data_IF_734438575134
#
_entry.id   IF_734438575134
#
_cell.length_a   1.000
_cell.length_b   1.000
_cell.length_c   1.000
_cell.angle_alpha   90.00
_cell.angle_beta   90.00
_cell.angle_gamma   90.00
#
_symmetry.space_group_name_H-M   'P 1'
#
loop_
_entity.id
_entity.type
_entity.pdbx_description
1 polymer ?
#
# COMPACT_ATOMS: atom_id res chain seq x y z
N UNK A 1 0.90 30.25 5.89
CA UNK A 1 1.29 28.73 6.24
C UNK A 1 1.01 28.81 7.77
N UNK A 2 -0.40 28.00 7.66
CA UNK A 2 -1.00 27.42 9.43
C UNK A 2 -0.31 26.23 9.71
N UNK A 3 1.12 26.70 10.92
CA UNK A 3 1.70 25.84 11.39
C UNK A 3 1.25 24.62 11.93
N UNK A 4 1.76 23.27 11.94
CA UNK A 4 1.39 22.09 11.88
C UNK A 4 1.40 21.97 13.51
N UNK A 5 0.26 21.86 13.79
CA UNK A 5 -0.19 21.51 15.47
C UNK A 5 0.30 20.00 16.25
N UNK A 6 0.48 19.52 16.93
CA UNK A 6 1.03 18.75 17.39
C UNK A 6 0.09 18.50 18.47
N UNK A 7 -0.25 16.48 19.07
CA UNK A 7 -1.01 16.41 20.29
C UNK A 7 -0.18 16.43 21.29
N UNK A 8 -1.26 17.11 22.46
CA UNK A 8 -0.54 18.12 24.01
C UNK A 8 -0.11 16.86 24.81
N UNK A 9 -0.49 15.65 24.02
CA UNK A 9 -0.27 14.21 24.70
C UNK A 9 1.52 14.14 25.21
N UNK A 10 2.09 14.43 26.27
CA UNK A 10 3.29 14.15 26.50
C UNK A 10 4.44 13.18 25.60
N UNK A 11 5.15 13.19 25.28
CA UNK A 11 5.60 12.40 24.61
C UNK A 11 5.02 11.66 22.68
N UNK A 12 3.86 12.44 23.00
CA UNK A 12 3.25 12.01 21.14
C UNK A 12 3.62 13.39 20.56
N UNK A 13 4.70 13.21 19.72
CA UNK A 13 4.80 13.98 18.54
C UNK A 13 4.49 13.88 17.47
N UNK A 14 2.67 13.19 17.41
CA UNK A 14 2.10 13.03 15.97
C UNK A 14 1.11 14.12 16.00
N UNK A 15 0.67 14.65 14.51
CA UNK A 15 0.24 15.69 13.93
C UNK A 15 -1.56 15.38 14.90
N UNK A 16 -1.64 16.84 15.30
CA UNK A 16 -3.65 16.49 15.85
C UNK A 16 -4.50 17.00 14.58
N UNK A 17 -5.41 16.29 14.70
CA UNK A 17 -6.80 15.97 14.36
C UNK A 17 -8.20 16.28 14.76
N UNK A 18 -8.05 16.57 15.99
CA UNK A 18 -9.16 17.08 16.75
C UNK A 18 -8.66 17.48 17.98
N UNK A 19 -9.75 18.92 18.45
CA UNK A 19 -9.39 19.75 19.91
C UNK A 19 -10.23 18.75 20.84
N UNK A 20 -10.00 18.89 21.94
CA UNK A 20 -10.86 18.15 23.05
C UNK A 20 -11.02 19.90 24.36
N UNK A 21 -12.30 19.84 24.58
CA UNK A 21 -12.05 21.12 25.95
C UNK A 21 -13.00 20.37 26.92
N UNK A 22 -12.97 20.65 27.98
CA UNK A 22 -13.27 20.64 29.61
C UNK A 22 -14.38 21.74 29.83
N UNK A 23 -15.68 21.17 30.21
CA UNK A 23 -16.45 21.87 30.84
C UNK A 23 -16.67 20.94 32.18
N UNK A 24 -16.02 21.95 33.26
CA UNK A 24 -15.72 21.54 34.70
C UNK A 24 -17.16 21.50 35.38
N UNK A 25 -18.29 22.37 34.98
CA UNK A 25 -19.72 22.85 35.74
C UNK A 25 -20.55 21.83 35.45
N UNK A 26 -20.40 21.14 34.07
CA UNK A 26 -21.14 20.16 33.77
C UNK A 26 -20.22 19.32 33.56
N UNK A 27 -19.54 19.04 34.01
CA UNK A 27 -18.45 17.82 33.91
C UNK A 27 -18.73 16.89 32.98
N UNK A 28 -17.93 17.53 31.88
CA UNK A 28 -18.10 17.09 30.33
C UNK A 28 -16.78 17.71 29.48
N UNK A 29 -16.32 16.52 28.54
CA UNK A 29 -15.53 16.65 28.00
C UNK A 29 -16.34 16.39 26.53
N UNK A 30 -15.67 17.42 25.82
CA UNK A 30 -16.18 18.19 24.37
C UNK A 30 -14.74 17.22 23.24
N UNK A 31 -15.32 16.40 22.48
CA UNK A 31 -14.27 16.33 21.42
C UNK A 31 -14.88 16.22 20.31
N UNK A 32 -14.04 17.61 19.32
CA UNK A 32 -14.34 17.64 18.44
C UNK A 32 -13.39 18.32 17.03
N UNK A 33 -13.84 18.32 16.21
CA UNK A 33 -12.58 18.13 14.93
C UNK A 33 -11.72 19.52 15.33
N UNK A 34 -10.41 19.58 14.56
CA UNK A 34 -9.31 20.32 14.96
C UNK A 34 -9.41 21.64 14.79
N UNK A 35 -9.61 22.64 15.81
CA UNK A 35 -10.18 23.77 15.70
C UNK A 35 -9.23 25.10 14.50
N UNK A 36 -9.50 25.59 13.90
CA UNK A 36 -9.50 26.62 12.66
C UNK A 36 -7.91 27.55 13.41
N UNK A 37 -8.25 27.77 15.34
CA UNK A 37 -7.48 28.62 15.79
C UNK A 37 -7.22 27.59 17.31
N UNK A 38 -6.02 27.63 17.18
CA UNK A 38 -5.42 27.20 18.66
C UNK A 38 -5.89 28.18 20.09
N UNK A 39 -6.97 27.67 21.12
CA UNK A 39 -7.41 28.26 21.45
C UNK A 39 -6.26 27.58 23.18
N UNK A 40 -6.33 28.48 23.93
CA UNK A 40 -4.80 28.10 25.37
C UNK A 40 -5.27 27.16 26.17
N UNK A 41 -6.42 27.31 25.98
CA UNK A 41 -7.95 26.62 27.08
C UNK A 41 -8.78 24.84 26.46
N UNK A 42 -7.63 24.93 25.46
CA UNK A 42 -8.08 23.14 24.65
C UNK A 42 -7.06 22.51 24.40
N UNK A 43 -7.14 21.17 24.54
CA UNK A 43 -6.08 20.33 23.76
C UNK A 43 -6.22 19.60 22.92
N UNK A 44 -4.98 19.85 21.87
CA UNK A 44 -5.11 18.81 20.31
C UNK A 44 -5.07 17.71 20.43
N UNK A 45 -5.62 16.90 20.08
CA UNK A 45 -5.22 15.42 20.54
C UNK A 45 -4.99 14.63 18.76
N UNK A 46 -4.09 14.31 18.19
CA UNK A 46 -4.30 13.06 17.62
C UNK A 46 -5.19 12.02 17.14
N UNK A 47 -5.61 11.47 15.96
CA UNK A 47 -6.20 10.22 16.44
C UNK A 47 -6.18 9.35 17.02
N UNK A 48 -5.40 8.82 17.35
CA UNK A 48 -5.21 7.60 18.08
C UNK A 48 -5.47 8.21 19.87
N UNK A 49 -5.19 9.44 20.43
CA UNK A 49 -5.35 9.86 21.11
C UNK A 49 -7.00 10.09 21.55
N UNK A 50 -7.70 10.78 20.57
CA UNK A 50 -8.69 11.21 20.44
C UNK A 50 -9.35 10.30 20.83
N UNK A 51 -9.73 8.95 19.96
CA UNK A 51 -10.22 7.57 20.19
C UNK A 51 -10.01 7.03 21.77
N UNK A 52 -8.54 6.73 22.22
CA UNK A 52 -8.64 5.72 23.03
C UNK A 52 -8.42 7.16 24.47
N UNK A 53 -9.18 8.65 24.04
CA UNK A 53 -9.38 9.70 25.59
C UNK A 53 -10.52 8.30 26.43
N UNK A 54 -10.05 8.25 27.85
CA UNK A 54 -10.61 8.31 28.30
C UNK A 54 -11.09 9.75 29.65
N UNK A 55 -12.42 9.99 29.85
CA UNK A 55 -12.63 11.17 30.71
C UNK A 55 -12.48 10.46 32.51
N UNK A 56 -12.08 11.44 33.23
CA UNK A 56 -12.58 10.95 34.37
C UNK A 56 -14.05 10.28 35.40
N UNK A 57 -13.67 9.94 36.47
CA UNK A 57 -14.94 8.97 36.59
C UNK A 57 -16.09 10.43 36.62
N UNK A 58 -17.23 9.85 36.39
CA UNK A 58 -18.46 10.37 36.42
C UNK A 58 -18.02 11.86 35.27
N UNK A 59 -17.82 11.58 34.08
CA UNK A 59 -17.72 12.88 33.26
C UNK A 59 -18.41 12.53 32.12
N UNK A 60 -18.87 13.34 31.56
CA UNK A 60 -19.73 12.58 30.34
C UNK A 60 -18.56 13.16 29.19
N UNK A 61 -18.89 11.90 27.86
CA UNK A 61 -18.05 12.12 26.48
C UNK A 61 -18.90 12.77 25.52
N UNK A 62 -19.10 13.73 25.04
CA UNK A 62 -19.18 13.93 23.71
C UNK A 62 -18.39 14.16 22.65
N UNK A 63 -18.57 13.20 21.73
CA UNK A 63 -17.91 13.45 20.66
C UNK A 63 -18.78 13.79 19.05
N UNK A 64 -18.08 14.88 19.04
CA UNK A 64 -18.69 15.98 17.97
C UNK A 64 -18.55 14.94 16.45
N UNK A 65 -17.62 14.77 16.35
CA UNK A 65 -16.80 13.52 15.15
C UNK A 65 -16.18 12.19 15.55
N UNK A 66 -16.63 11.51 15.18
CA UNK A 66 -15.72 10.04 15.49
C UNK A 66 -14.58 9.57 14.08
N UNK A 67 -14.57 10.22 13.33
CA UNK A 67 -13.64 10.11 12.03
C UNK A 67 -12.63 11.47 11.89
N UNK A 68 -12.12 11.51 12.25
CA UNK A 68 -10.81 12.25 12.04
C UNK A 68 -10.16 12.29 10.59
N UNK A 69 -10.14 12.48 9.38
CA UNK A 69 -9.22 12.05 8.49
C UNK A 69 -8.14 13.72 8.73
N UNK A 70 -6.80 12.75 8.53
CA UNK A 70 -5.34 13.44 8.69
C UNK A 70 -5.72 14.80 7.13
N UNK A 71 -5.10 15.63 8.05
CA UNK A 71 -5.15 17.29 6.94
C UNK A 71 -4.45 16.60 5.51
N UNK A 72 -4.86 16.77 4.49
CA UNK A 72 -4.01 16.32 3.38
C UNK A 72 -2.55 16.94 3.30
N UNK A 73 -2.25 16.20 2.05
CA UNK A 73 -0.25 17.03 2.16
C UNK A 73 -0.44 18.31 1.76
N UNK A 74 0.20 19.13 2.50
CA UNK A 74 0.51 20.53 1.97
C UNK A 74 1.00 20.56 0.08
N UNK A 75 0.39 22.00 0.00
CA UNK A 75 0.95 21.92 -1.45
C UNK A 75 2.51 22.15 -1.72
N UNK A 76 3.22 22.26 -0.43
CA UNK A 76 4.91 22.22 -0.31
C UNK A 76 5.14 20.74 -0.56
N UNK A 77 4.17 19.73 0.15
CA UNK A 77 4.81 18.62 0.50
C UNK A 77 4.88 17.79 -1.12
N UNK A 78 3.73 18.48 -1.72
CA UNK A 78 3.26 17.71 -2.87
C UNK A 78 4.12 18.26 -4.11
N UNK A 79 4.52 19.54 -3.98
CA UNK A 79 5.46 20.10 -4.87
C UNK A 79 6.71 19.31 -4.85
N UNK A 80 7.15 18.81 -3.60
CA UNK A 80 8.37 18.00 -2.95
C UNK A 80 8.16 16.75 -3.66
N UNK A 81 7.58 16.32 -3.71
CA UNK A 81 7.32 14.80 -4.14
C UNK A 81 7.16 14.86 -6.05
N UNK A 82 6.32 16.01 -6.06
CA UNK A 82 6.86 16.18 -8.05
C UNK A 82 8.36 15.80 -8.11
N UNK A 83 8.67 16.87 -7.71
CA UNK A 83 10.20 17.38 -8.15
C UNK A 83 11.10 15.79 -7.81
N UNK A 84 10.92 15.17 -6.75
CA UNK A 84 11.75 14.05 -6.47
C UNK A 84 11.37 13.02 -7.44
N UNK A 85 10.07 13.13 -8.33
CA UNK A 85 9.82 12.29 -9.37
C UNK A 85 10.84 12.57 -10.81
N UNK A 86 10.45 14.00 -10.97
CA UNK A 86 11.29 14.21 -11.76
C UNK A 86 12.43 13.94 -11.70
N UNK A 87 13.50 14.01 -10.67
CA UNK A 87 14.86 13.64 -10.46
C UNK A 87 14.78 12.37 -10.77
N UNK A 88 13.89 10.80 -10.12
CA UNK A 88 14.28 10.04 -10.51
C UNK A 88 14.09 9.43 -12.09
N UNK A 89 13.24 10.55 -12.62
CA UNK A 89 12.96 10.16 -13.96
C UNK A 89 13.97 10.40 -15.10
N UNK A 90 14.49 11.43 -14.49
CA UNK A 90 15.95 12.18 -14.83
C UNK A 90 17.43 11.10 -14.78
N UNK A 91 17.44 10.32 -13.60
CA UNK A 91 18.01 9.74 -13.02
C UNK A 91 17.87 8.54 -14.25
N UNK A 92 16.94 7.66 -14.47
CA UNK A 92 16.69 6.45 -15.29
C UNK A 92 16.54 6.84 -16.86
N UNK A 93 16.97 8.19 -17.29
CA UNK A 93 16.99 8.34 -18.83
C UNK A 93 18.36 8.43 -18.81
N UNK A 94 19.47 8.83 -17.98
CA UNK A 94 20.57 8.91 -17.91
C UNK A 94 21.35 7.66 -17.81
N UNK A 95 20.68 6.84 -17.12
CA UNK A 95 20.94 5.62 -17.07
C UNK A 95 21.21 4.98 -18.68
N UNK A 96 22.46 4.17 -18.75
CA UNK A 96 23.07 3.68 -20.00
C UNK A 96 22.29 2.36 -20.39
N UNK A 97 21.38 2.83 -21.42
CA UNK A 97 20.75 1.40 -22.00
C UNK A 97 20.76 0.01 -21.30
N UNK A 98 20.24 -0.82 -20.61
CA UNK A 98 20.48 -1.74 -20.12
C UNK A 98 20.17 -3.04 -21.65
N UNK A 99 20.12 -2.56 -22.69
CA UNK A 99 20.13 -3.68 -23.89
C UNK A 99 21.65 -3.32 -24.30
N UNK A 100 22.17 -2.12 -24.25
CA UNK A 100 23.60 -2.24 -24.89
C UNK A 100 25.05 -3.64 -23.59
N UNK A 101 24.09 -4.15 -22.47
CA UNK A 101 25.07 -5.26 -22.08
C UNK A 101 23.96 -6.43 -22.70
N UNK A 102 24.55 -7.30 -23.45
CA UNK A 102 24.82 -8.29 -23.38
C UNK A 102 25.26 -9.15 -22.69
N UNK A 103 24.60 -9.21 -21.49
CA UNK A 103 25.08 -9.84 -20.23
C UNK A 103 25.41 -11.34 -20.75
N UNK A 104 26.44 -11.78 -21.51
CA UNK A 104 27.05 -13.11 -20.90
C UNK A 104 27.09 -13.74 -19.72
N UNK A 105 26.21 -14.51 -19.32
CA UNK A 105 25.68 -15.43 -18.25
C UNK A 105 27.13 -15.93 -18.14
N UNK A 106 27.62 -15.77 -17.24
CA UNK A 106 28.50 -16.39 -16.53
C UNK A 106 28.47 -17.62 -16.13
N UNK A 107 28.84 -18.32 -16.24
CA UNK A 107 28.45 -20.25 -16.70
C UNK A 107 28.89 -20.40 -14.92
N UNK A 108 28.02 -20.23 -13.95
CA UNK A 108 28.28 -20.99 -12.23
C UNK A 108 28.90 -22.00 -12.59
N UNK A 109 29.05 -22.85 -10.77
CA UNK A 109 29.66 -23.95 -11.09
C UNK A 109 28.76 -25.51 -11.75
N UNK A 110 27.80 -25.28 -12.15
CA UNK A 110 27.58 -26.09 -12.98
C UNK A 110 27.86 -26.09 -14.46
N UNK A 111 28.82 -26.75 -14.96
CA UNK A 111 29.59 -26.62 -16.75
C UNK A 111 28.21 -26.41 -17.37
N UNK A 112 28.92 -25.80 -18.67
CA UNK A 112 28.25 -24.93 -20.11
C UNK A 112 27.54 -25.90 -20.75
N UNK A 113 26.13 -25.39 -20.66
CA UNK A 113 25.36 -26.53 -20.91
C UNK A 113 25.54 -26.75 -22.60
N UNK A 114 25.97 -27.87 -22.83
CA UNK A 114 26.08 -28.62 -24.24
C UNK A 114 25.21 -28.31 -24.99
N UNK A 115 24.73 -27.65 -26.33
CA UNK A 115 24.09 -27.24 -27.24
C UNK A 115 23.30 -28.34 -27.33
N UNK A 116 22.07 -29.35 -26.68
CA UNK A 116 21.56 -29.47 -26.99
C UNK A 116 20.54 -29.07 -28.09
N UNK A 117 20.64 -29.65 -29.11
CA UNK A 117 20.06 -28.74 -30.48
C UNK A 117 19.51 -27.83 -30.14
N UNK A 118 18.33 -27.24 -31.19
CA UNK A 118 17.63 -26.65 -31.00
C UNK A 118 16.63 -26.19 -30.44
N UNK A 119 16.50 -25.05 -29.14
CA UNK A 119 15.60 -25.46 -28.61
C UNK A 119 14.17 -26.15 -28.60
N UNK A 120 13.52 -27.02 -28.88
CA UNK A 120 12.13 -27.32 -28.57
C UNK A 120 11.18 -26.24 -28.56
N UNK A 121 10.63 -25.46 -29.77
CA UNK A 121 9.60 -24.24 -29.27
C UNK A 121 8.26 -24.83 -29.58
N UNK A 122 7.76 -26.09 -29.25
CA UNK A 122 6.90 -26.68 -29.74
C UNK A 122 5.75 -26.47 -28.36
N UNK A 123 4.87 -25.98 -29.08
CA UNK A 123 3.46 -25.39 -27.70
C UNK A 123 3.47 -27.05 -27.29
N UNK A 124 3.53 -26.66 -25.67
CA UNK A 124 3.26 -28.44 -24.59
C UNK A 124 1.54 -28.56 -24.74
N UNK A 125 0.79 -28.55 -25.59
CA UNK A 125 -0.30 -28.88 -25.83
C UNK A 125 -0.28 -29.32 -27.41
N UNK A 126 0.31 -29.60 -28.32
CA UNK A 126 0.40 -29.55 -29.92
C UNK A 126 0.33 -31.63 -29.79
N UNK A 127 -0.59 -32.29 -30.00
CA UNK A 127 -0.44 -33.45 -30.17
C UNK A 127 0.51 -34.16 -31.09
N UNK A 128 1.07 -33.43 -32.05
CA UNK A 128 2.08 -33.67 -32.61
C UNK A 128 3.73 -33.29 -32.32
N UNK A 129 3.96 -32.70 -30.95
CA UNK A 129 4.82 -32.34 -30.01
C UNK A 129 5.64 -33.76 -30.02
N UNK A 130 6.73 -33.57 -29.77
CA UNK A 130 7.62 -34.88 -28.92
C UNK A 130 7.65 -34.68 -27.90
N UNK A 131 6.85 -33.62 -26.65
CA UNK A 131 6.42 -34.35 -25.53
C UNK A 131 5.36 -34.70 -25.50
N UNK A 132 4.24 -34.76 -26.47
CA UNK A 132 3.27 -35.54 -26.39
C UNK A 132 3.62 -36.89 -26.95
N UNK A 133 4.12 -36.79 -27.57
CA UNK A 133 4.15 -38.29 -28.39
C UNK A 133 4.93 -39.50 -27.41
N UNK A 134 5.35 -38.83 -26.28
CA UNK A 134 6.29 -39.68 -25.43
C UNK A 134 5.20 -39.63 -24.35
N UNK A 135 3.92 -39.57 -24.04
CA UNK A 135 3.19 -39.98 -23.04
C UNK A 135 1.98 -40.87 -23.80
N UNK A 136 2.07 -41.77 -23.32
CA UNK A 136 0.88 -42.87 -23.17
C UNK A 136 -0.79 -41.74 -23.86
N UNK A 137 -0.83 -42.02 -24.98
CA UNK A 137 -2.14 -41.48 -25.78
C UNK A 137 -3.20 -42.05 -25.12
N UNK A 138 -4.41 -41.46 -24.18
CA UNK A 138 -5.81 -41.75 -23.67
C UNK A 138 -6.87 -41.54 -25.08
N UNK A 139 -7.56 -42.24 -25.52
CA UNK A 139 -8.81 -41.88 -26.23
C UNK A 139 -9.67 -42.09 -25.25
N UNK A 140 -10.74 -41.09 -25.56
CA UNK A 140 -11.99 -41.06 -24.59
C UNK A 140 -13.07 -41.67 -25.78
N UNK A 141 -13.43 -43.17 -25.70
CA UNK A 141 -14.15 -43.44 -26.11
C UNK A 141 -15.59 -43.25 -25.37
N UNK A 142 -16.31 -42.44 -26.59
CA UNK A 142 -17.59 -41.75 -26.00
C UNK A 142 -18.74 -43.04 -26.31
N UNK A 143 -19.37 -43.33 -25.07
CA UNK A 143 -20.30 -44.69 -24.87
C UNK A 143 -21.60 -43.61 -25.63
N UNK A 144 -21.90 -44.38 -27.01
CA UNK A 144 -23.42 -43.60 -27.28
C UNK A 144 -24.56 -45.09 -26.76
N UNK A 145 -24.96 -44.52 -25.45
CA UNK A 145 -26.31 -45.06 -24.75
C UNK A 145 -27.33 -44.38 -26.31
N UNK A 146 -27.98 -45.60 -27.17
CA UNK A 146 -29.22 -45.45 -27.54
C UNK A 146 -29.92 -46.51 -27.70
N UNK A 147 -30.87 -46.81 -26.66
CA UNK A 147 -32.12 -47.84 -26.48
C UNK A 147 -33.10 -47.25 -28.03
N UNK A 148 -33.66 -48.37 -28.10
CA UNK A 148 -35.11 -48.66 -29.18
C UNK A 148 -34.83 -49.00 -30.42
N UNK A 149 -34.63 -50.02 -30.77
CA UNK A 149 -36.31 -50.77 -31.34
C UNK A 149 -36.25 -52.42 -31.58
#
# INVERSE_FOLDING_TARGET
MIAQRHCSKPGCSTAAVATLTYDYKDSTVVVGPLSTVADPNSYDLCDEHAQHLTAPLGWQVVRLATNFEPAPPSGDDLAALVDAVRRVAQEAQEAPDPSAHTRRAEAGPFGAAHSVGAPDTSSPLDPSSPYARRRAQFTVVSGTDEADE
#
